data_IF_294958213462
#
_entry.id   IF_294958213462
#
_cell.length_a   1.000
_cell.length_b   1.000
_cell.length_c   1.000
_cell.angle_alpha   90.00
_cell.angle_beta   90.00
_cell.angle_gamma   90.00
#
_symmetry.space_group_name_H-M   'P 1'
#
loop_
_entity.id
_entity.type
_entity.pdbx_description
1 polymer ?
#
# COMPACT_ATOMS: atom_id res chain seq x y z
N UNK A 1 8.16 -7.10 29.17
CA UNK A 1 7.49 -8.53 28.18
C UNK A 1 8.40 -7.81 26.71
N UNK A 2 9.05 -8.84 25.69
CA UNK A 2 9.80 -8.34 24.40
C UNK A 2 8.15 -8.43 23.85
N UNK A 3 8.39 -7.08 22.95
CA UNK A 3 7.36 -7.03 22.12
C UNK A 3 8.05 -7.43 20.39
N UNK A 4 7.55 -8.20 19.33
CA UNK A 4 8.13 -8.23 17.91
C UNK A 4 7.16 -7.60 16.87
N UNK A 5 7.71 -6.94 16.33
CA UNK A 5 6.70 -6.57 15.03
C UNK A 5 7.60 -6.46 13.57
N UNK A 6 7.43 -6.32 12.79
CA UNK A 6 7.23 -5.77 11.25
C UNK A 6 7.02 -5.19 10.53
N UNK A 7 7.90 -4.11 9.94
CA UNK A 7 7.49 -3.03 8.79
C UNK A 7 7.58 -3.64 7.77
N UNK A 8 6.72 -3.43 6.50
CA UNK A 8 6.66 -4.23 5.36
C UNK A 8 5.75 -2.62 4.70
N UNK A 9 6.05 -2.74 3.05
CA UNK A 9 5.40 -1.56 2.19
C UNK A 9 5.39 -2.77 1.31
N UNK A 10 4.25 -2.00 0.46
CA UNK A 10 3.80 -2.00 -0.93
C UNK A 10 4.52 -1.74 -2.25
N UNK A 11 5.32 -3.03 -2.32
CA UNK A 11 6.30 -2.75 -3.45
C UNK A 11 5.54 -2.80 -4.90
N UNK A 12 4.30 -3.02 -5.30
CA UNK A 12 3.91 -3.29 -6.36
C UNK A 12 2.81 -3.41 -6.22
N UNK A 13 1.12 -2.37 -6.77
CA UNK A 13 0.26 -2.49 -7.29
C UNK A 13 -0.36 -3.41 -7.98
N UNK A 14 -1.82 -4.01 -7.95
CA UNK A 14 -2.13 -4.93 -9.14
C UNK A 14 -2.68 -3.80 -10.80
N UNK A 15 -2.84 -3.88 -11.66
CA UNK A 15 -3.78 -3.36 -12.30
C UNK A 15 -4.83 -2.43 -12.23
N UNK A 16 -5.83 -3.64 -11.50
CA UNK A 16 -7.15 -2.97 -10.73
C UNK A 16 -6.71 -2.68 -9.36
N UNK A 17 -6.76 -1.86 -8.82
CA UNK A 17 -6.07 -1.44 -7.47
C UNK A 17 -8.04 -2.26 -6.51
N UNK A 18 -7.60 -2.76 -5.68
CA UNK A 18 -8.89 -3.42 -4.59
C UNK A 18 -8.41 -3.42 -3.33
N UNK A 19 -9.08 -2.01 -2.49
CA UNK A 19 -8.82 -1.67 -1.03
C UNK A 19 -9.41 -2.67 -0.01
N UNK A 20 -10.34 -3.26 -0.20
CA UNK A 20 -11.03 -4.02 0.74
C UNK A 20 -9.94 -4.89 1.30
N UNK A 21 -8.97 -5.71 0.44
CA UNK A 21 -7.95 -6.67 0.95
C UNK A 21 -7.33 -5.71 2.46
N UNK A 22 -7.25 -4.63 2.40
CA UNK A 22 -6.57 -3.92 3.58
C UNK A 22 -7.53 -4.20 5.02
N UNK A 23 -8.86 -3.51 4.92
CA UNK A 23 -9.72 -4.31 5.35
C UNK A 23 -9.84 -5.28 6.32
N UNK A 24 -9.44 -6.49 5.48
CA UNK A 24 -9.61 -7.82 5.52
C UNK A 24 -8.24 -8.01 6.70
N UNK A 25 -7.09 -7.39 6.71
CA UNK A 25 -5.77 -7.10 7.63
C UNK A 25 -6.44 -7.20 9.30
N UNK A 26 -7.45 -6.21 9.18
CA UNK A 26 -7.98 -6.06 10.85
C UNK A 26 -8.73 -6.78 11.37
N UNK A 27 -8.77 -8.08 10.85
CA UNK A 27 -9.29 -9.75 10.98
C UNK A 27 -8.15 -10.34 11.70
N UNK A 28 -6.80 -9.98 11.52
CA UNK A 28 -5.73 -10.83 11.74
C UNK A 28 -5.27 -10.87 13.22
N UNK A 29 -6.21 -10.00 14.64
CA UNK A 29 -6.29 -10.17 15.44
C UNK A 29 -4.70 -9.33 16.31
N UNK A 30 -4.28 -8.89 15.56
CA UNK A 30 -3.23 -8.15 16.21
C UNK A 30 -3.31 -6.90 15.47
N UNK A 31 -2.87 -5.39 16.55
CA UNK A 31 -2.86 -4.05 15.93
C UNK A 31 -1.88 -3.80 14.74
N UNK A 32 -2.24 -3.84 13.56
CA UNK A 32 -1.99 -3.00 12.35
C UNK A 32 -2.19 -2.01 11.96
N UNK A 33 -0.85 -0.73 11.69
CA UNK A 33 -0.56 0.70 11.88
C UNK A 33 -0.68 0.61 10.10
N UNK A 34 -1.41 1.07 9.12
CA UNK A 34 -1.71 0.86 8.16
C UNK A 34 -1.58 2.88 7.51
N UNK A 35 -0.66 2.94 6.89
CA UNK A 35 -0.33 4.47 6.58
C UNK A 35 0.24 4.62 5.01
N UNK A 36 -0.56 6.04 4.73
CA UNK A 36 -0.83 5.52 2.99
C UNK A 36 -0.11 7.55 3.02
N UNK A 37 0.74 7.82 2.08
CA UNK A 37 1.04 8.54 1.59
C UNK A 37 0.98 9.12 0.27
N UNK A 38 0.61 10.47 -0.48
CA UNK A 38 0.20 10.42 -1.42
C UNK A 38 1.33 11.66 -1.86
N UNK A 39 1.28 11.77 -2.75
CA UNK A 39 2.22 13.39 -3.55
C UNK A 39 2.05 13.39 -5.07
N UNK A 40 2.21 14.79 -5.67
CA UNK A 40 1.86 14.36 -6.98
C UNK A 40 3.26 14.14 -7.19
N UNK A 41 3.04 13.25 -8.91
CA UNK A 41 4.36 12.88 -9.44
C UNK A 41 5.20 13.64 -9.62
N UNK A 42 6.52 13.86 -9.60
CA UNK A 42 7.43 14.40 -9.99
C UNK A 42 7.86 14.28 -11.45
N UNK A 43 8.39 15.71 -11.96
CA UNK A 43 8.55 15.73 -13.51
C UNK A 43 9.56 14.74 -13.88
N UNK A 44 10.23 14.26 -12.83
CA UNK A 44 11.81 13.90 -13.56
C UNK A 44 11.28 12.11 -13.25
N UNK A 45 10.32 11.77 -12.36
CA UNK A 45 9.69 10.41 -12.29
C UNK A 45 8.45 9.98 -13.80
N UNK A 46 7.94 11.38 -14.45
CA UNK A 46 6.90 10.96 -15.49
C UNK A 46 7.27 10.27 -16.56
N UNK A 47 8.39 10.50 -17.35
CA UNK A 47 9.08 9.37 -17.84
C UNK A 47 9.10 7.72 -17.86
N UNK A 48 9.59 7.34 -16.58
CA UNK A 48 9.74 6.54 -15.98
C UNK A 48 8.15 5.77 -15.59
N UNK A 49 6.97 6.40 -15.48
CA UNK A 49 5.64 6.29 -15.37
C UNK A 49 5.09 5.64 -16.59
N UNK A 50 5.44 6.39 -17.46
CA UNK A 50 4.81 6.53 -18.82
C UNK A 50 5.23 4.75 -19.52
N UNK A 51 6.46 4.80 -19.33
CA UNK A 51 7.56 3.38 -19.51
C UNK A 51 6.54 2.01 -19.43
N UNK A 52 6.45 2.24 -17.72
CA UNK A 52 5.61 1.59 -16.81
C UNK A 52 4.42 1.20 -17.57
N UNK A 53 3.65 2.02 -18.01
CA UNK A 53 2.04 2.00 -18.60
C UNK A 53 2.01 1.31 -19.94
N UNK A 54 3.45 1.57 -20.41
CA UNK A 54 3.23 1.41 -22.01
C UNK A 54 3.67 -0.07 -21.90
N UNK A 55 4.19 -0.31 -20.87
CA UNK A 55 5.07 -2.28 -20.51
C UNK A 55 3.60 -2.66 -20.28
N UNK A 56 2.99 -2.49 -19.44
CA UNK A 56 1.30 -3.03 -18.21
C UNK A 56 0.44 -3.32 -19.53
N UNK A 57 0.31 -1.93 -20.53
CA UNK A 57 -0.84 -1.67 -21.20
C UNK A 57 -0.74 -2.34 -22.59
N UNK A 58 0.53 -2.52 -23.08
CA UNK A 58 0.89 -2.80 -24.76
C UNK A 58 0.35 -1.84 -25.11
N UNK A 59 0.91 -0.46 -25.17
CA UNK A 59 0.82 0.59 -25.32
C UNK A 59 -0.68 1.45 -25.41
N UNK A 60 -1.78 0.62 -25.05
CA UNK A 60 -3.37 1.13 -24.78
C UNK A 60 -3.63 0.73 -23.64
N UNK A 61 -2.84 2.38 -23.00
CA UNK A 61 -3.30 2.69 -22.08
C UNK A 61 -4.07 4.43 -21.85
N UNK A 62 -5.42 4.44 -20.69
CA UNK A 62 -6.66 5.46 -20.39
C UNK A 62 -5.46 6.61 -20.93
N UNK A 63 -6.37 7.55 -21.15
CA UNK A 63 -5.54 9.09 -21.28
C UNK A 63 -5.60 9.93 -19.77
N UNK A 64 -6.60 9.23 -19.07
CA UNK A 64 -6.84 9.51 -17.69
C UNK A 64 -5.17 9.21 -16.56
N UNK A 65 -4.47 8.08 -17.16
CA UNK A 65 -3.81 7.70 -16.48
C UNK A 65 -2.65 8.09 -16.67
N UNK A 66 -2.45 8.80 -18.04
CA UNK A 66 -0.87 10.03 -18.58
C UNK A 66 -1.07 11.09 -18.01
N UNK A 67 -2.22 11.75 -17.66
CA UNK A 67 -2.34 13.04 -17.13
C UNK A 67 -2.37 12.80 -15.59
N UNK A 68 -2.98 11.59 -15.13
CA UNK A 68 -3.41 11.69 -13.06
C UNK A 68 -2.41 11.02 -12.35
N UNK A 69 -1.39 10.78 -13.13
CA UNK A 69 -0.43 9.82 -12.17
C UNK A 69 -0.26 10.57 -11.05
N UNK A 70 0.21 9.85 -9.68
CA UNK A 70 0.87 10.07 -8.12
C UNK A 70 1.44 9.23 -8.22
N UNK A 71 2.29 9.73 -7.36
CA UNK A 71 3.38 9.05 -6.78
C UNK A 71 2.50 8.61 -4.62
N UNK A 72 2.13 7.13 -4.98
CA UNK A 72 1.67 6.85 -3.65
C UNK A 72 2.95 5.52 -2.86
N UNK A 73 2.66 5.52 -1.55
CA UNK A 73 3.84 5.08 -0.77
C UNK A 73 2.67 4.06 0.22
N UNK A 74 2.60 3.02 0.56
CA UNK A 74 1.98 2.35 1.59
C UNK A 74 2.85 1.31 2.17
N UNK A 75 2.90 1.89 3.80
CA UNK A 75 3.23 1.05 4.52
C UNK A 75 2.64 0.18 5.70
N UNK A 76 3.12 -0.86 6.51
CA UNK A 76 2.22 -1.51 6.77
C UNK A 76 3.01 -2.09 8.44
N UNK A 77 2.78 -1.85 9.33
CA UNK A 77 3.66 -1.94 10.46
C UNK A 77 2.78 -2.55 11.98
N UNK A 78 3.02 -4.08 11.89
CA UNK A 78 2.24 -5.04 13.16
C UNK A 78 3.44 -5.26 14.54
N UNK A 79 2.85 -5.53 15.34
CA UNK A 79 3.40 -5.68 16.96
C UNK A 79 2.27 -7.08 17.19
N UNK A 80 3.47 -7.90 18.02
CA UNK A 80 2.83 -9.37 18.48
C UNK A 80 4.13 -10.00 19.49
N UNK A 81 3.43 -10.46 20.40
CA UNK A 81 3.89 -10.93 21.63
C UNK A 81 5.06 -12.24 21.26
N UNK A 82 5.25 -13.07 19.65
CA UNK A 82 6.26 -13.44 19.83
C UNK A 82 6.26 -13.80 18.55
N UNK A 83 8.45 -14.20 18.20
CA UNK A 83 8.64 -14.11 17.02
C UNK A 83 7.68 -15.29 16.45
N UNK A 84 7.53 -16.56 16.73
CA UNK A 84 6.55 -17.33 15.71
C UNK A 84 5.04 -16.73 15.49
N UNK A 85 4.32 -15.71 16.44
CA UNK A 85 2.93 -14.94 15.99
C UNK A 85 3.20 -13.71 14.13
N UNK A 86 4.76 -13.21 14.72
CA UNK A 86 4.93 -12.60 13.68
C UNK A 86 5.43 -12.94 12.17
N UNK A 87 6.04 -14.13 12.13
CA UNK A 87 6.12 -15.28 11.15
C UNK A 87 5.04 -15.22 10.60
N UNK A 88 3.90 -15.72 11.29
CA UNK A 88 2.40 -16.07 11.02
C UNK A 88 1.87 -15.30 10.04
N UNK A 89 2.53 -13.92 10.89
CA UNK A 89 1.02 -12.77 10.77
C UNK A 89 1.70 -12.02 9.34
N UNK A 90 3.05 -12.14 9.33
CA UNK A 90 3.92 -11.66 8.15
C UNK A 90 2.84 -12.43 6.89
N UNK A 91 3.10 -13.85 6.65
CA UNK A 91 3.30 -14.94 5.71
C UNK A 91 1.79 -14.50 5.67
N UNK A 92 0.87 -14.65 6.47
CA UNK A 92 -0.41 -14.42 6.23
C UNK A 92 -0.31 -13.20 5.61
N UNK A 93 -0.17 -12.17 6.19
CA UNK A 93 -0.65 -10.30 5.08
C UNK A 93 0.31 -10.86 3.58
N UNK A 94 1.42 -11.33 3.40
CA UNK A 94 1.71 -11.57 1.99
C UNK A 94 0.75 -12.61 1.12
N UNK A 95 -0.10 -13.72 1.81
CA UNK A 95 -0.67 -14.09 1.36
C UNK A 95 -2.07 -13.50 0.78
N UNK A 96 -2.54 -12.78 1.70
CA UNK A 96 -3.70 -11.90 1.50
C UNK A 96 -3.55 -11.35 0.23
N UNK A 97 -2.71 -10.21 0.45
CA UNK A 97 -2.08 -9.30 -0.65
C UNK A 97 -1.47 -9.96 -1.72
N UNK A 98 -1.20 -10.75 -2.42
CA UNK A 98 -0.91 -11.15 -3.49
C UNK A 98 -1.86 -11.87 -4.30
N UNK A 99 -2.67 -12.26 -3.22
CA UNK A 99 -3.93 -12.75 -3.93
C UNK A 99 -4.57 -11.72 -4.53
N UNK A 100 -4.74 -10.88 -4.25
CA UNK A 100 -4.61 -9.69 -5.29
C UNK A 100 -4.36 -8.69 -6.08
N UNK A 101 -2.95 -9.59 -6.21
CA UNK A 101 -1.75 -9.22 -7.32
C UNK A 101 -1.18 -7.89 -6.69
N UNK A 102 -0.88 -7.63 -5.03
CA UNK A 102 0.35 -6.62 -4.51
C UNK A 102 1.42 -7.40 -4.69
N UNK A 103 2.50 -6.83 -4.54
CA UNK A 103 3.76 -7.38 -3.92
C UNK A 103 4.08 -6.63 -2.93
N UNK A 104 4.11 -7.13 -1.93
CA UNK A 104 4.84 -6.44 -0.25
C UNK A 104 6.18 -7.11 -0.04
N UNK A 105 6.92 -6.53 0.15
CA UNK A 105 8.14 -6.28 1.10
C UNK A 105 8.75 -6.14 2.66
N UNK A 106 8.99 -6.83 3.67
CA UNK A 106 9.66 -6.29 4.55
C UNK A 106 10.83 -5.24 4.32
N UNK A 107 10.89 -4.07 5.46
CA UNK A 107 11.98 -3.57 5.11
C UNK A 107 13.24 -3.31 5.81
N UNK A 108 13.91 -3.91 4.80
CA UNK A 108 15.36 -4.74 5.49
C UNK A 108 16.15 -3.93 5.65
N UNK A 109 16.91 -3.99 6.72
CA UNK A 109 17.44 -2.65 7.59
C UNK A 109 17.19 -1.23 8.02
N UNK A 110 15.87 -1.49 7.63
CA UNK A 110 14.75 0.54 7.80
C UNK A 110 13.33 -0.45 9.05
N UNK A 111 13.37 -1.29 9.47
CA UNK A 111 12.65 -2.08 10.63
C UNK A 111 11.97 -0.39 11.08
N UNK A 112 12.81 0.16 11.97
CA UNK A 112 12.25 1.13 12.86
C UNK A 112 11.94 2.12 12.31
N UNK A 113 12.46 2.72 11.02
CA UNK A 113 11.84 3.97 10.00
C UNK A 113 10.63 3.63 9.66
N UNK A 114 10.66 2.19 9.20
CA UNK A 114 8.96 1.90 8.82
C UNK A 114 7.87 2.09 10.25
N UNK A 115 8.40 1.80 11.25
CA UNK A 115 7.76 1.63 12.45
C UNK A 115 7.45 3.49 12.65
N UNK A 116 8.45 4.30 12.86
CA UNK A 116 8.05 5.53 13.32
C UNK A 116 7.25 6.22 12.46
N UNK A 117 7.49 5.74 10.93
CA UNK A 117 6.25 6.55 9.94
C UNK A 117 5.45 6.02 10.01
N UNK A 118 4.78 5.19 10.54
CA UNK A 118 3.47 4.83 10.54
C UNK A 118 2.93 5.29 11.87
N UNK A 119 4.16 5.52 13.51
CA UNK A 119 3.89 6.21 14.34
C UNK A 119 3.17 7.49 14.00
N UNK A 120 4.42 8.05 13.39
CA UNK A 120 4.92 9.96 13.31
C UNK A 120 3.81 10.81 12.46
N UNK A 121 2.74 10.35 12.23
CA UNK A 121 1.30 11.35 11.67
C UNK A 121 2.24 11.93 10.77
N UNK A 122 2.19 11.66 9.93
CA UNK A 122 2.69 12.19 8.45
C UNK A 122 3.92 12.18 7.83
N UNK A 123 5.27 12.47 8.89
CA UNK A 123 6.51 12.13 8.92
C UNK A 123 6.70 11.04 8.50
N UNK A 124 6.96 10.65 7.08
CA UNK A 124 7.52 9.60 6.01
C UNK A 124 9.36 9.86 5.84
N UNK A 125 9.90 9.05 7.01
CA UNK A 125 11.55 8.77 6.59
C UNK A 125 11.72 7.72 5.75
N UNK A 126 10.48 7.02 5.42
CA UNK A 126 10.64 5.83 3.99
C UNK A 126 10.64 6.50 2.92
N UNK A 127 11.34 6.59 1.70
CA UNK A 127 10.97 7.21 0.69
C UNK A 127 10.53 6.03 -0.37
N UNK A 128 9.96 5.18 -0.10
CA UNK A 128 9.66 4.04 -1.13
C UNK A 128 7.94 4.65 -2.06
N UNK A 129 8.26 5.23 -2.41
CA UNK A 129 7.07 5.55 -3.40
C UNK A 129 6.86 4.82 -4.55
N UNK A 130 5.83 4.58 -5.01
CA UNK A 130 4.97 3.60 -6.52
C UNK A 130 4.57 5.16 -7.11
N UNK A 131 4.49 4.85 -8.57
CA UNK A 131 3.87 5.92 -9.23
C UNK A 131 2.41 4.97 -9.66
N UNK A 132 1.31 5.41 -9.37
CA UNK A 132 0.11 4.79 -10.14
C UNK A 132 -1.05 5.97 -10.39
N UNK A 133 -1.88 5.62 -11.21
CA UNK A 133 -2.66 6.79 -11.34
C UNK A 133 -3.91 7.11 -10.76
N UNK A 134 -4.04 8.22 -10.48
CA UNK A 134 -5.06 8.69 -9.74
C UNK A 134 -7.03 7.81 -9.23
N UNK A 135 -7.48 7.72 -10.56
CA UNK A 135 -8.50 6.75 -10.50
C UNK A 135 -8.10 5.69 -9.79
N UNK A 136 -7.04 5.03 -9.54
CA UNK A 136 -6.81 3.68 -8.80
C UNK A 136 -6.79 3.88 -7.39
N UNK A 137 -6.46 5.59 -7.13
CA UNK A 137 -6.25 6.05 -5.49
C UNK A 137 -7.36 6.50 -5.07
N UNK A 138 -8.49 7.16 -6.02
CA UNK A 138 -9.78 7.54 -5.45
C UNK A 138 -10.51 6.51 -5.35
N UNK A 139 -10.58 5.14 -5.58
CA UNK A 139 -11.63 3.57 -4.90
C UNK A 139 -10.97 3.53 -3.60
N UNK A 140 -9.56 3.94 -3.20
CA UNK A 140 -9.52 3.61 -1.85
C UNK A 140 -10.37 4.41 -0.87
N UNK A 141 -10.73 5.70 -1.48
CA UNK A 141 -11.82 6.95 -0.62
C UNK A 141 -13.12 6.62 -0.42
N UNK A 142 -13.14 6.08 -1.63
CA UNK A 142 -14.99 6.89 -2.52
C UNK A 142 -15.61 5.44 -2.52
N UNK A 143 -15.39 4.53 -2.57
CA UNK A 143 -15.96 3.31 -2.63
C UNK A 143 -16.48 2.72 -1.34
N UNK A 144 -16.16 2.80 -0.22
CA UNK A 144 -17.25 3.15 1.21
C UNK A 144 -18.22 3.83 1.79
N UNK A 145 -18.73 5.31 0.99
CA UNK A 145 -19.49 5.60 1.52
C UNK A 145 -20.76 5.70 0.09
N UNK A 146 -20.51 4.72 -1.13
CA UNK A 146 -21.93 4.33 -1.88
C UNK A 146 -22.69 3.23 -1.28
N UNK A 147 -22.55 2.53 -0.23
CA UNK A 147 -23.15 1.22 0.18
C UNK A 147 -23.87 1.42 1.54
N UNK A 148 -23.77 2.50 1.97
CA UNK A 148 -24.40 3.13 3.16
C UNK A 148 -25.62 4.18 3.08
N UNK A 149 -25.90 4.37 1.92
CA UNK A 149 -26.89 5.59 1.79
C UNK A 149 -28.31 4.46 0.67
N UNK A 150 -28.25 3.38 0.46
CA UNK A 150 -29.16 2.51 0.47
C UNK A 150 -29.99 1.59 1.13
N UNK A 151 -30.02 1.40 2.31
CA UNK A 151 -31.10 0.78 3.15
C UNK A 151 -31.50 2.35 4.19
N UNK A 152 -32.52 2.75 3.63
CA UNK A 152 -33.67 3.83 3.82
C UNK A 152 -35.13 3.67 3.17
#
# INVERSE_FOLDING_TARGET
EASYGTSLFVMNYPKTVKWDVFTDLQKLGCPIFLTFQMSNMKEEDRESYLRMLEKRYCRNFPPEDIENGISISCHMSFVCDSADAREIIQNTIFSLLSKEGYIVAPLYGKQRMGLLSDISLGMLESREFRNISLPAVEKIFWEENANDNDKV
#
